data_IF_996838363370
#
_entry.id   IF_996838363370
#
_cell.length_a   1.000
_cell.length_b   1.000
_cell.length_c   1.000
_cell.angle_alpha   90.00
_cell.angle_beta   90.00
_cell.angle_gamma   90.00
#
_symmetry.space_group_name_H-M   'P 1'
#
loop_
_entity.id
_entity.type
_entity.pdbx_description
1 polymer ?
#
# COMPACT_ATOMS: atom_id res chain seq x y z
N UNK A 1 17.06 5.77 -12.87
CA UNK A 1 17.74 6.74 -13.32
C UNK A 1 18.38 7.86 -12.20
N UNK A 2 17.19 8.27 -11.36
CA UNK A 2 17.71 9.76 -10.15
C UNK A 2 19.11 9.20 -9.58
N UNK A 3 19.03 8.13 -9.09
CA UNK A 3 20.21 7.31 -8.25
C UNK A 3 21.06 6.98 -8.60
N UNK A 4 21.29 5.62 -9.74
CA UNK A 4 21.51 4.52 -10.48
C UNK A 4 22.39 4.70 -12.04
N UNK A 5 21.87 5.64 -12.03
CA UNK A 5 21.69 6.48 -13.98
C UNK A 5 21.54 5.66 -14.82
N UNK A 6 21.65 4.87 -16.12
CA UNK A 6 21.14 3.96 -17.34
C UNK A 6 22.38 3.25 -17.07
N UNK A 7 23.08 2.83 -16.10
CA UNK A 7 24.75 2.21 -16.10
C UNK A 7 24.26 0.87 -15.07
N UNK A 8 23.45 0.86 -14.18
CA UNK A 8 23.19 0.18 -13.29
C UNK A 8 21.77 -0.55 -13.41
N UNK A 9 21.31 -1.72 -13.88
CA UNK A 9 20.46 -2.77 -13.81
C UNK A 9 19.95 -2.65 -12.27
N UNK A 10 18.44 -2.01 -12.12
CA UNK A 10 17.61 -2.10 -11.42
C UNK A 10 16.77 -3.41 -11.55
N UNK A 11 17.26 -4.46 -10.82
CA UNK A 11 16.64 -6.19 -10.57
C UNK A 11 15.55 -5.82 -9.35
N UNK A 12 14.21 -6.23 -9.81
CA UNK A 12 13.16 -6.03 -8.46
C UNK A 12 13.81 -6.99 -7.99
N UNK A 13 12.94 -7.06 -6.40
CA UNK A 13 13.14 -8.15 -5.86
C UNK A 13 12.59 -9.88 -6.04
N UNK A 14 13.46 -10.72 -6.63
CA UNK A 14 13.39 -12.39 -7.01
C UNK A 14 11.80 -12.93 -6.62
N UNK A 15 11.75 -12.46 -5.61
CA UNK A 15 10.40 -13.47 -4.44
C UNK A 15 9.23 -12.29 -4.27
N UNK A 16 8.16 -12.36 -4.93
CA UNK A 16 6.86 -11.72 -4.85
C UNK A 16 6.43 -12.32 -3.32
N UNK A 17 6.31 -12.28 -2.15
CA UNK A 17 5.94 -12.78 -1.01
C UNK A 17 5.38 -11.88 0.09
N UNK A 18 5.18 -12.28 0.71
CA UNK A 18 4.26 -11.45 1.95
C UNK A 18 4.44 -12.14 3.89
N UNK A 19 4.11 -11.69 4.48
CA UNK A 19 3.56 -12.54 6.06
C UNK A 19 3.25 -14.12 5.36
N UNK A 20 2.09 -13.89 4.43
CA UNK A 20 1.04 -15.18 4.97
C UNK A 20 2.03 -15.40 3.57
N UNK A 21 2.93 -15.91 2.84
CA UNK A 21 3.54 -17.01 2.03
C UNK A 21 4.70 -16.58 1.59
N UNK A 22 5.32 -17.37 0.20
CA UNK A 22 6.09 -16.79 -1.05
C UNK A 22 5.02 -17.34 -2.33
N UNK A 23 4.33 -16.07 -2.90
CA UNK A 23 3.74 -16.46 -4.06
C UNK A 23 4.06 -16.33 -5.20
N UNK A 24 5.18 -15.73 -5.68
CA UNK A 24 6.00 -15.61 -6.75
C UNK A 24 7.01 -15.36 -6.97
N UNK A 25 7.29 -16.02 -8.26
CA UNK A 25 9.34 -15.46 -8.89
C UNK A 25 9.21 -14.82 -9.86
N UNK A 26 9.83 -13.65 -9.63
CA UNK A 26 10.62 -12.48 -10.63
C UNK A 26 10.48 -13.66 -12.24
N UNK A 27 9.92 -13.33 -13.01
CA UNK A 27 10.15 -13.96 -14.18
C UNK A 27 11.39 -13.75 -14.84
N UNK A 28 11.61 -12.48 -15.19
CA UNK A 28 12.44 -12.25 -15.92
C UNK A 28 13.48 -11.23 -15.25
N UNK A 29 15.05 -10.53 -14.75
CA UNK A 29 15.38 -9.62 -14.42
C UNK A 29 15.46 -8.41 -15.29
N UNK A 30 14.68 -8.32 -16.77
CA UNK A 30 14.61 -7.15 -17.18
C UNK A 30 12.81 -6.87 -16.95
N UNK A 31 12.00 -7.30 -16.62
CA UNK A 31 11.22 -6.96 -16.29
C UNK A 31 10.51 -7.00 -15.07
N UNK A 32 9.45 -6.35 -14.56
CA UNK A 32 8.80 -6.22 -13.22
C UNK A 32 7.61 -7.73 -12.75
N UNK A 33 7.26 -8.81 -13.95
CA UNK A 33 6.52 -9.55 -14.05
C UNK A 33 7.01 -10.93 -13.02
N UNK A 34 5.96 -11.46 -12.17
CA UNK A 34 6.36 -12.73 -11.69
C UNK A 34 5.27 -13.53 -11.85
N UNK A 35 5.86 -14.91 -11.98
CA UNK A 35 5.53 -16.19 -11.96
C UNK A 35 4.66 -16.39 -10.35
N UNK A 36 3.38 -16.85 -10.96
CA UNK A 36 2.52 -17.24 -9.33
C UNK A 36 3.06 -19.34 -9.10
N UNK A 37 3.14 -19.01 -8.10
CA UNK A 37 3.68 -20.31 -7.98
C UNK A 37 2.44 -21.27 -7.39
N UNK A 38 1.48 -22.08 -8.16
CA UNK A 38 0.54 -23.06 -7.74
C UNK A 38 0.62 -23.80 -6.53
N UNK A 39 1.76 -24.50 -6.58
CA UNK A 39 2.32 -25.51 -5.62
C UNK A 39 2.23 -24.72 -4.13
N UNK A 40 2.59 -23.54 -3.53
CA UNK A 40 2.21 -22.57 -2.34
C UNK A 40 1.43 -22.29 -2.17
N UNK A 41 0.26 -21.93 -2.62
CA UNK A 41 -1.28 -21.32 -2.36
C UNK A 41 -1.72 -21.61 -3.93
N UNK A 42 -3.55 -21.99 -3.71
CA UNK A 42 -4.60 -21.71 -4.46
C UNK A 42 -4.37 -20.58 -4.79
N UNK A 43 -4.85 -19.93 -5.80
CA UNK A 43 -4.82 -18.22 -5.95
C UNK A 43 -6.29 -18.47 -6.70
N UNK A 44 -7.11 -17.40 -6.09
CA UNK A 44 -8.55 -16.68 -6.82
C UNK A 44 -8.22 -15.28 -7.11
N UNK A 45 -8.98 -14.64 -8.10
CA UNK A 45 -8.44 -13.39 -7.96
C UNK A 45 -10.39 -12.70 -8.13
N UNK A 46 -10.09 -11.30 -7.80
CA UNK A 46 -11.43 -10.10 -7.82
C UNK A 46 -11.08 -9.25 -8.72
N UNK A 47 -12.18 -9.09 -9.88
CA UNK A 47 -11.69 -8.02 -10.72
C UNK A 47 -11.28 -6.71 -9.69
N UNK A 48 -11.09 -5.84 -10.10
CA UNK A 48 -10.56 -4.02 -9.50
C UNK A 48 -11.73 -3.90 -9.45
N UNK A 49 -12.58 -3.70 -10.12
CA UNK A 49 -14.11 -3.10 -9.90
C UNK A 49 -15.12 -3.71 -8.98
N UNK A 50 -14.55 -4.93 -8.63
CA UNK A 50 -15.56 -5.51 -7.77
C UNK A 50 -14.68 -5.57 -6.38
N UNK A 51 -13.99 -4.94 -6.17
CA UNK A 51 -12.69 -5.19 -4.36
C UNK A 51 -13.65 -4.77 -3.61
N UNK A 52 -14.12 -3.69 -3.92
CA UNK A 52 -15.50 -2.87 -2.90
C UNK A 52 -16.68 -3.77 -2.22
N UNK A 53 -17.03 -4.87 -3.17
CA UNK A 53 -18.04 -5.75 -2.77
C UNK A 53 -17.97 -6.54 -1.28
N UNK A 54 -19.31 -6.17 -0.76
CA UNK A 54 -18.94 -7.42 0.37
C UNK A 54 -19.01 -9.07 -0.28
N UNK A 55 -19.29 -9.34 -1.17
CA UNK A 55 -19.21 -11.05 -1.73
C UNK A 55 -18.62 -11.19 -3.38
N UNK A 56 -17.56 -10.40 -3.42
CA UNK A 56 -17.51 -10.39 -5.04
C UNK A 56 -17.11 -11.80 -5.80
N UNK A 57 -17.55 -12.06 -6.56
CA UNK A 57 -17.17 -13.41 -7.94
C UNK A 57 -15.77 -13.10 -7.90
N UNK A 58 -14.93 -14.08 -7.44
CA UNK A 58 -13.75 -14.68 -7.81
C UNK A 58 -13.69 -15.18 -9.09
N UNK A 59 -12.61 -15.29 -9.35
CA UNK A 59 -11.89 -15.96 -10.87
C UNK A 59 -10.52 -17.18 -10.62
N UNK A 60 -10.31 -18.00 -11.31
CA UNK A 60 -9.36 -18.17 -11.48
C UNK A 60 -8.47 -18.34 -12.00
N UNK A 61 -6.99 -18.40 -11.90
CA UNK A 61 -5.83 -17.92 -12.92
C UNK A 61 -6.06 -18.17 -14.11
N UNK A 62 -6.63 -19.16 -14.55
CA UNK A 62 -7.37 -19.66 -15.92
C UNK A 62 -8.24 -18.36 -16.53
N UNK A 63 -8.96 -17.65 -15.98
CA UNK A 63 -10.01 -16.81 -16.40
C UNK A 63 -9.53 -15.64 -15.91
N UNK A 64 -8.35 -15.12 -15.87
CA UNK A 64 -8.18 -13.91 -15.55
C UNK A 64 -7.60 -12.94 -17.31
N UNK A 65 -7.77 -12.18 -17.42
CA UNK A 65 -7.15 -11.75 -19.10
C UNK A 65 -6.31 -10.39 -19.03
N UNK A 66 -5.14 -10.36 -19.82
CA UNK A 66 -4.05 -9.38 -20.29
C UNK A 66 -5.03 -8.24 -20.00
N UNK A 67 -3.93 -7.10 -19.30
CA UNK A 67 -4.07 -5.56 -19.21
C UNK A 67 -5.31 -5.40 -18.85
N UNK A 68 -5.52 -6.30 -17.82
CA UNK A 68 -6.69 -5.89 -16.31
C UNK A 68 -6.25 -6.64 -15.31
N UNK A 69 -6.64 -6.15 -14.26
CA UNK A 69 -6.33 -5.72 -12.62
C UNK A 69 -7.42 -6.41 -11.64
N UNK A 70 -6.74 -7.26 -10.91
CA UNK A 70 -7.28 -7.97 -9.68
C UNK A 70 -6.69 -8.02 -8.85
N UNK A 71 -7.56 -8.44 -7.72
CA UNK A 71 -7.34 -8.60 -5.91
C UNK A 71 -6.60 -10.15 -5.99
N UNK A 72 -5.92 -10.48 -5.27
CA UNK A 72 -5.00 -11.51 -5.06
C UNK A 72 -5.64 -11.98 -3.87
N UNK A 73 -6.65 -13.27 -4.08
CA UNK A 73 -7.13 -14.12 -2.92
C UNK A 73 -6.34 -15.89 -2.99
N UNK A 74 -6.21 -15.62 -1.60
CA UNK A 74 -5.14 -16.73 -1.55
C UNK A 74 -5.82 -18.08 -0.65
N UNK A 75 -5.87 -19.18 -0.88
CA UNK A 75 -5.72 -20.23 0.31
C UNK A 75 -4.36 -21.08 0.32
N UNK A 76 -4.10 -21.42 1.30
CA UNK A 76 -2.44 -21.71 1.39
C UNK A 76 -2.83 -22.81 2.52
N UNK A 77 -1.71 -23.79 2.49
CA UNK A 77 -1.56 -25.38 3.70
C UNK A 77 -1.31 -24.62 4.98
N UNK A 78 -1.00 -23.30 5.29
CA UNK A 78 -0.96 -22.50 7.20
C UNK A 78 -2.15 -22.71 7.07
N UNK A 79 -3.15 -22.62 6.56
CA UNK A 79 -4.89 -22.75 6.69
C UNK A 79 -5.39 -21.09 6.70
N UNK A 80 -4.73 -20.25 6.29
CA UNK A 80 -5.76 -19.45 5.15
C UNK A 80 -6.57 -19.91 3.95
N UNK A 81 -7.76 -19.45 4.43
CA UNK A 81 -8.90 -20.11 3.45
C UNK A 81 -9.27 -18.87 2.72
N UNK A 82 -9.48 -18.86 1.26
CA UNK A 82 -9.98 -17.52 0.53
C UNK A 82 -9.56 -16.10 1.45
N UNK A 83 -8.47 -15.94 1.62
CA UNK A 83 -8.01 -15.29 2.39
C UNK A 83 -7.79 -13.29 1.10
N UNK A 84 -8.25 -12.91 1.38
CA UNK A 84 -8.11 -11.29 0.58
C UNK A 84 -6.72 -10.43 1.15
N UNK A 85 -5.96 -10.61 0.29
CA UNK A 85 -4.24 -10.37 -0.04
C UNK A 85 -4.53 -8.59 0.30
N UNK A 86 -5.18 -7.92 -0.64
CA UNK A 86 -5.20 -6.82 -0.63
C UNK A 86 -4.27 -6.29 -2.03
N UNK A 87 -3.51 -7.22 -2.17
CA UNK A 87 -2.94 -7.18 -2.96
C UNK A 87 -3.39 -6.79 -4.44
N UNK A 88 -3.17 -5.84 -5.34
CA UNK A 88 -3.77 -5.81 -7.02
C UNK A 88 -2.87 -6.25 -7.01
N UNK A 89 -3.02 -6.70 -8.51
CA UNK A 89 -1.93 -7.54 -9.60
C UNK A 89 -2.39 -6.80 -10.81
N UNK A 90 -1.44 -6.34 -11.90
CA UNK A 90 -2.26 -6.45 -13.05
C UNK A 90 -1.73 -8.08 -13.97
N UNK A 91 -2.23 -8.54 -14.45
CA UNK A 91 -2.12 -9.82 -15.60
C UNK A 91 -1.49 -8.89 -16.72
N UNK A 92 -0.33 -9.01 -17.14
CA UNK A 92 0.33 -8.35 -18.14
C UNK A 92 -0.06 -9.53 -19.42
N UNK A 93 0.39 -10.95 -19.34
CA UNK A 93 0.25 -11.71 -20.50
C UNK A 93 0.41 -12.84 -19.75
N UNK A 94 0.36 -13.90 -20.58
CA UNK A 94 1.02 -15.19 -21.07
C UNK A 94 2.01 -15.83 -20.88
N UNK A 95 2.51 -16.89 -20.23
CA UNK A 95 3.92 -17.05 -21.02
C UNK A 95 3.91 -17.70 -22.14
N UNK A 96 4.44 -17.87 -22.78
CA UNK A 96 4.64 -18.37 -24.42
C UNK A 96 5.91 -19.34 -24.71
N UNK A 97 5.57 -20.01 -25.56
CA UNK A 97 7.01 -20.96 -25.92
C UNK A 97 8.33 -20.63 -26.11
N UNK A 98 8.44 -18.88 -26.61
CA UNK A 98 9.65 -18.59 -26.91
C UNK A 98 10.03 -17.70 -25.81
N UNK A 99 9.64 -17.58 -24.80
CA UNK A 99 9.67 -17.30 -23.35
C UNK A 99 11.44 -18.30 -23.03
N UNK A 100 12.54 -17.98 -23.19
CA UNK A 100 13.68 -18.53 -22.94
C UNK A 100 13.78 -19.58 -21.50
N UNK A 101 12.39 -19.40 -20.52
CA UNK A 101 12.19 -19.49 -19.36
C UNK A 101 12.24 -20.96 -19.10
N UNK A 102 11.93 -21.78 -20.05
CA UNK A 102 11.40 -23.16 -19.28
C UNK A 102 11.36 -23.83 -20.94
N UNK A 103 12.26 -24.75 -21.27
CA UNK A 103 12.50 -25.65 -22.71
C UNK A 103 10.78 -26.40 -22.45
N UNK A 104 9.93 -26.17 -23.61
CA UNK A 104 8.54 -26.73 -23.27
C UNK A 104 8.85 -27.96 -24.16
N UNK A 105 7.89 -29.04 -24.00
CA UNK A 105 7.80 -30.29 -24.53
C UNK A 105 7.62 -30.28 -26.19
N UNK A 106 8.84 -30.99 -26.34
CA UNK A 106 8.65 -31.31 -27.89
C UNK A 106 7.29 -31.69 -28.68
N UNK A 107 6.27 -32.72 -28.22
CA UNK A 107 5.12 -32.65 -28.29
C UNK A 107 4.49 -31.72 -27.72
N UNK A 108 3.15 -31.45 -29.07
CA UNK A 108 2.17 -30.47 -28.28
C UNK A 108 1.76 -31.28 -27.16
N UNK A 109 1.61 -31.03 -25.79
CA UNK A 109 0.70 -31.24 -24.53
C UNK A 109 0.08 -29.37 -24.55
N UNK A 110 -0.98 -29.79 -24.34
CA UNK A 110 -1.53 -28.63 -24.10
C UNK A 110 -1.03 -27.67 -23.07
N UNK A 111 -0.67 -26.65 -23.07
CA UNK A 111 0.12 -26.20 -21.98
C UNK A 111 -0.90 -25.07 -21.53
N UNK A 112 -1.02 -25.26 -19.76
CA UNK A 112 -1.95 -24.79 -18.98
C UNK A 112 -1.48 -23.13 -19.33
N UNK A 113 -2.55 -22.42 -19.48
CA UNK A 113 -2.06 -20.97 -19.45
C UNK A 113 -1.51 -20.12 -18.06
N UNK A 114 -0.36 -19.61 -18.10
CA UNK A 114 0.22 -19.34 -17.02
C UNK A 114 0.14 -18.04 -16.81
N UNK A 115 -0.28 -17.26 -16.45
CA UNK A 115 -0.44 -15.76 -16.12
C UNK A 115 0.97 -15.22 -16.26
N UNK A 116 1.61 -14.10 -16.26
CA UNK A 116 2.43 -13.14 -15.44
C UNK A 116 1.81 -11.77 -15.02
N UNK A 117 2.18 -11.17 -13.83
CA UNK A 117 1.69 -10.80 -13.31
C UNK A 117 2.46 -9.55 -12.79
N UNK A 118 2.71 -8.40 -12.52
CA UNK A 118 2.70 -7.33 -11.82
C UNK A 118 2.18 -6.80 -11.00
N UNK A 119 2.82 -6.38 -10.28
CA UNK A 119 2.23 -5.60 -8.54
C UNK A 119 2.04 -4.55 -8.78
N UNK A 120 0.65 -4.22 -8.87
CA UNK A 120 -0.18 -2.62 -9.42
C UNK A 120 0.19 -1.67 -8.00
N UNK A 121 -0.90 -1.90 -6.86
CA UNK A 121 -0.39 -1.53 -5.61
C UNK A 121 -1.23 -2.40 -4.38
N UNK A 122 -1.32 -2.08 -3.44
CA UNK A 122 -2.04 -2.79 -2.40
C UNK A 122 -3.37 -1.72 -1.70
N UNK A 123 -4.69 -2.88 -1.88
CA UNK A 123 -5.55 -2.23 -1.62
C UNK A 123 -5.76 -1.55 -0.35
N UNK A 124 -7.06 -0.46 0.11
CA UNK A 124 -6.49 0.08 1.72
C UNK A 124 -5.16 0.66 2.14
N UNK A 125 -3.61 0.75 1.49
CA UNK A 125 -2.77 1.24 1.84
C UNK A 125 -3.07 2.86 1.55
N UNK A 126 -2.49 4.10 2.25
CA UNK A 126 -2.95 5.42 1.97
C UNK A 126 -1.08 5.70 1.95
N UNK A 127 -0.76 5.57 3.08
CA UNK A 127 0.82 5.84 3.33
C UNK A 127 1.95 4.61 3.19
N UNK A 128 2.19 4.64 2.55
CA UNK A 128 3.66 3.59 2.61
C UNK A 128 4.92 4.06 2.26
N UNK A 129 6.30 3.97 2.51
CA UNK A 129 7.54 4.32 2.25
C UNK A 129 8.27 3.43 2.65
N UNK A 130 8.44 2.70 3.69
CA UNK A 130 9.45 1.39 4.43
C UNK A 130 8.24 0.38 4.63
N UNK A 131 7.68 -0.01 4.12
CA UNK A 131 6.77 -1.25 4.70
C UNK A 131 6.09 -0.84 5.72
N UNK A 132 5.39 0.61 6.03
CA UNK A 132 4.72 0.52 7.41
C UNK A 132 3.19 0.70 7.05
N UNK A 133 3.10 0.85 6.04
CA UNK A 133 1.45 0.42 5.48
C UNK A 133 0.59 1.10 6.06
N UNK A 134 0.38 2.57 6.21
CA UNK A 134 -0.58 3.51 7.11
C UNK A 134 -1.79 3.25 6.17
N UNK A 135 -2.50 3.18 6.38
CA UNK A 135 -3.92 2.95 6.39
C UNK A 135 -4.98 4.73 6.21
N UNK A 136 -6.13 4.26 5.78
CA UNK A 136 -6.86 5.57 5.96
C UNK A 136 -7.16 5.17 7.74
N UNK A 137 -7.52 4.38 8.22
CA UNK A 137 -8.00 4.55 9.65
C UNK A 137 -7.14 4.36 10.38
N UNK A 138 -5.72 4.48 10.41
CA UNK A 138 -4.73 4.78 11.31
C UNK A 138 -4.55 6.15 11.16
N UNK A 139 -4.62 6.76 9.87
CA UNK A 139 -4.50 8.27 9.80
C UNK A 139 -5.81 9.05 10.75
N UNK A 140 -7.02 8.71 10.06
CA UNK A 140 -8.49 9.24 11.29
C UNK A 140 -8.42 8.88 12.24
N UNK A 141 -7.67 7.90 12.93
CA UNK A 141 -7.48 7.32 14.61
C UNK A 141 -6.53 8.78 15.03
N UNK A 142 -5.39 8.96 14.33
CA UNK A 142 -4.65 9.70 14.33
C UNK A 142 -5.06 11.24 15.11
N UNK A 143 -5.73 11.62 13.39
CA UNK A 143 -6.44 12.93 13.69
C UNK A 143 -7.35 13.37 14.55
N UNK A 144 -8.18 12.33 14.64
CA UNK A 144 -9.25 12.44 15.61
C UNK A 144 -8.91 12.61 17.11
N UNK A 145 -7.61 11.98 17.44
CA UNK A 145 -7.35 12.05 18.86
C UNK A 145 -6.75 13.03 18.85
N UNK A 146 -5.62 13.59 17.53
CA UNK A 146 -5.28 14.84 17.87
C UNK A 146 -6.06 15.99 18.01
N UNK A 147 -7.36 16.20 17.33
CA UNK A 147 -8.11 17.17 17.53
C UNK A 147 -8.97 17.30 18.81
N UNK A 148 -9.87 15.74 19.73
CA UNK A 148 -9.58 15.93 20.99
C UNK A 148 -8.83 16.18 21.65
N UNK A 149 -7.66 16.04 21.89
CA UNK A 149 -6.54 16.97 22.70
C UNK A 149 -6.50 18.62 22.59
N UNK A 150 -6.59 18.89 21.30
CA UNK A 150 -6.98 20.44 21.05
C UNK A 150 -8.04 21.32 21.74
N UNK A 151 -9.53 20.22 21.90
CA UNK A 151 -11.01 20.04 22.28
C UNK A 151 -10.06 20.40 23.67
N UNK A 152 -9.57 19.38 24.76
CA UNK A 152 -9.16 19.71 25.40
C UNK A 152 -8.16 20.54 26.51
N UNK A 153 -7.65 21.30 25.57
CA UNK A 153 -6.91 22.33 25.74
C UNK A 153 -7.61 23.48 25.67
N UNK A 154 -8.83 23.49 25.30
CA UNK A 154 -9.55 24.75 25.30
C UNK A 154 -9.64 24.96 23.51
N UNK A 155 -9.40 24.71 23.05
CA UNK A 155 -9.03 25.17 21.23
C UNK A 155 -10.34 24.44 20.66
N UNK A 156 -11.25 25.66 20.30
CA UNK A 156 -12.64 25.23 19.34
C UNK A 156 -12.71 24.68 17.95
N UNK A 157 -11.83 23.03 18.04
CA UNK A 157 -11.81 22.89 16.36
C UNK A 157 -12.62 21.94 16.23
N UNK A 158 -13.42 21.45 14.80
CA UNK A 158 -13.66 20.50 14.26
C UNK A 158 -12.83 19.60 12.91
N UNK A 159 -13.12 18.49 12.85
CA UNK A 159 -12.62 18.32 12.12
C UNK A 159 -13.43 18.12 10.60
N UNK A 160 -12.92 18.51 9.66
CA UNK A 160 -13.44 18.78 8.22
C UNK A 160 -13.12 17.87 7.32
N UNK A 161 -12.07 17.46 6.79
CA UNK A 161 -11.38 16.99 5.96
C UNK A 161 -10.03 16.49 6.17
N UNK A 162 -9.41 15.52 5.10
CA UNK A 162 -7.96 15.78 5.31
C UNK A 162 -7.72 14.58 3.97
N UNK A 163 -6.55 15.24 3.34
CA UNK A 163 -5.41 14.41 2.08
C UNK A 163 -3.83 14.41 2.77
N UNK A 164 -3.71 13.25 2.28
CA UNK A 164 -2.23 13.41 2.27
C UNK A 164 -1.76 12.40 0.82
N UNK A 165 -0.18 12.77 1.19
CA UNK A 165 0.68 12.02 0.10
C UNK A 165 2.12 11.83 1.01
N UNK A 166 2.85 10.68 0.52
CA UNK A 166 4.16 11.02 0.69
C UNK A 166 5.51 11.48 0.04
N UNK A 167 6.10 12.52 0.66
CA UNK A 167 7.00 13.09 -0.07
C UNK A 167 8.40 12.26 -0.22
N UNK A 168 8.53 11.42 -1.60
CA UNK A 168 9.43 11.00 -1.29
C UNK A 168 11.01 11.72 -2.64
N UNK A 169 10.78 12.82 -2.79
CA UNK A 169 11.79 13.57 -3.76
C UNK A 169 12.90 14.24 -2.19
N UNK A 170 12.49 14.34 -0.80
CA UNK A 170 13.27 14.57 -0.10
C UNK A 170 13.84 13.07 0.96
N UNK A 171 15.44 13.54 1.19
CA UNK A 171 15.89 12.76 2.27
C UNK A 171 15.99 13.29 3.69
N UNK A 172 15.44 13.06 4.74
CA UNK A 172 15.05 11.56 4.93
C UNK A 172 13.35 11.98 4.50
N UNK A 173 12.93 10.65 3.73
CA UNK A 173 11.32 11.22 3.19
C UNK A 173 10.67 11.48 4.10
N UNK A 174 9.58 11.73 3.91
CA UNK A 174 8.77 12.11 4.85
C UNK A 174 7.02 12.02 4.70
N UNK A 175 5.98 12.17 5.06
CA UNK A 175 4.96 12.23 4.96
C UNK A 175 4.31 14.08 5.26
N UNK A 176 3.13 14.18 4.27
CA UNK A 176 2.70 15.88 4.10
C UNK A 176 1.04 15.24 4.40
N UNK A 177 0.43 15.58 5.15
CA UNK A 177 -0.97 15.33 5.92
C UNK A 177 -1.77 17.43 5.61
N UNK A 178 -2.32 17.01 4.88
CA UNK A 178 -3.58 18.60 4.86
C UNK A 178 -4.71 18.03 5.83
N UNK A 179 -4.98 19.06 6.60
CA UNK A 179 -5.78 18.64 7.62
C UNK A 179 -6.89 19.87 7.40
N UNK A 180 -7.91 20.02 7.07
CA UNK A 180 -9.55 20.90 6.91
C UNK A 180 -9.67 20.79 8.41
N UNK A 181 -9.96 21.92 9.30
CA UNK A 181 -10.77 22.59 10.55
C UNK A 181 -11.89 23.11 10.30
N UNK A 182 -12.94 23.31 10.77
CA UNK A 182 -13.57 24.13 10.88
C UNK A 182 -13.76 24.72 12.90
N UNK A 183 -14.04 25.90 12.91
CA UNK A 183 -14.45 26.26 13.85
C UNK A 183 -15.82 25.98 14.21
N UNK A 184 -15.96 25.62 16.02
CA UNK A 184 -16.94 25.26 16.39
C UNK A 184 -18.00 26.31 16.91
N UNK A 185 -19.51 25.94 16.36
CA UNK A 185 -20.40 27.59 15.83
C UNK A 185 -20.82 28.39 17.46
N UNK A 186 -19.82 27.94 18.47
CA UNK A 186 -19.89 28.91 19.55
C UNK A 186 -18.86 29.56 19.84
N UNK A 187 -17.49 29.37 19.71
CA UNK A 187 -16.40 30.01 20.11
C UNK A 187 -15.23 29.94 18.72
N UNK A 188 -14.95 31.27 17.91
CA UNK A 188 -14.24 31.59 16.99
C UNK A 188 -12.26 31.16 18.11
N UNK A 189 -11.55 30.63 17.28
CA UNK A 189 -10.12 30.76 16.99
C UNK A 189 -9.36 31.79 17.44
N UNK A 190 -8.66 32.26 18.78
CA UNK A 190 -7.94 33.46 18.62
C UNK A 190 -6.65 33.13 17.97
N UNK A 191 -5.91 34.31 18.22
CA UNK A 191 -4.56 34.22 17.28
C UNK A 191 -3.42 33.63 17.90
N UNK A 192 -3.61 33.86 19.53
CA UNK A 192 -3.06 32.56 20.30
C UNK A 192 -3.24 31.22 20.14
N UNK A 193 -3.96 30.78 19.96
CA UNK A 193 -4.99 29.34 19.71
C UNK A 193 -4.32 28.76 17.98
N UNK A 194 -4.50 29.40 17.31
CA UNK A 194 -3.79 29.32 15.98
C UNK A 194 -2.51 29.29 15.95
N UNK A 195 -1.94 30.08 16.96
CA UNK A 195 -0.60 29.77 16.50
C UNK A 195 -0.05 29.02 17.21
N UNK A 196 -0.76 28.24 18.25
CA UNK A 196 -0.33 26.66 19.06
C UNK A 196 -0.49 25.87 18.34
N UNK A 197 -1.44 26.14 17.31
CA UNK A 197 -2.49 24.98 16.70
C UNK A 197 -1.15 25.05 15.28
N UNK A 198 -0.57 25.90 14.66
CA UNK A 198 -0.09 26.08 13.68
C UNK A 198 1.92 25.60 13.99
N UNK A 199 2.23 25.57 15.17
CA UNK A 199 3.16 25.29 16.27
C UNK A 199 3.02 23.68 16.21
N UNK A 200 2.18 23.09 16.98
CA UNK A 200 2.08 21.80 17.65
C UNK A 200 1.57 20.99 16.59
N UNK A 201 0.86 21.37 15.66
CA UNK A 201 0.61 20.43 14.58
C UNK A 201 0.99 18.97 13.83
N UNK A 202 2.47 19.50 13.65
CA UNK A 202 3.32 18.32 13.23
C UNK A 202 3.47 17.58 14.13
N UNK A 203 3.76 17.65 15.44
CA UNK A 203 4.65 17.14 16.55
C UNK A 203 3.21 16.07 16.61
N UNK A 204 1.75 16.90 16.99
CA UNK A 204 0.79 16.04 17.78
C UNK A 204 0.28 15.06 16.56
N UNK A 205 0.28 15.46 15.69
CA UNK A 205 -0.38 14.35 14.62
C UNK A 205 0.74 13.32 14.35
N UNK A 206 2.15 13.45 13.88
CA UNK A 206 2.92 12.57 14.22
C UNK A 206 2.87 11.59 15.02
N UNK A 207 2.90 12.24 16.34
CA UNK A 207 2.87 11.83 17.75
C UNK A 207 1.31 10.40 17.79
N UNK A 208 0.40 10.95 17.43
CA UNK A 208 -0.73 9.99 17.25
C UNK A 208 -1.15 9.24 16.31
N UNK A 209 0.12 9.09 14.88
CA UNK A 209 -0.18 8.38 14.14
C UNK A 209 1.19 7.08 14.54
N UNK A 210 2.14 7.72 15.43
CA UNK A 210 3.03 6.88 16.04
C UNK A 210 2.74 5.82 16.92
N UNK A 211 1.13 6.02 17.39
CA UNK A 211 0.72 5.29 18.43
C UNK A 211 -0.74 4.73 17.40
N UNK A 212 -1.08 5.25 16.40
CA UNK A 212 -2.15 4.56 15.87
C UNK A 212 -1.28 3.38 14.80
N UNK A 213 0.19 3.47 14.43
CA UNK A 213 0.65 2.23 13.64
C UNK A 213 2.45 2.29 14.39
N UNK A 214 1.93 0.98 14.99
CA UNK A 214 3.50 0.62 15.61
C UNK A 214 4.79 0.90 14.59
N UNK A 215 4.59 0.14 13.16
CA UNK A 215 5.64 -0.19 12.48
C UNK A 215 5.96 1.60 12.18
N UNK A 216 5.30 2.69 11.71
CA UNK A 216 5.81 3.82 11.75
C UNK A 216 6.19 4.28 12.81
N UNK A 217 5.70 3.95 13.85
CA UNK A 217 6.83 4.79 15.39
C UNK A 217 7.92 3.95 15.04
N UNK A 218 7.98 2.88 14.95
CA UNK A 218 9.47 2.36 14.78
C UNK A 218 10.21 2.74 13.50
N UNK A 219 10.06 3.04 12.58
CA UNK A 219 10.87 3.86 11.41
C UNK A 219 11.00 5.20 11.96
N UNK A 220 9.86 6.40 12.24
CA UNK A 220 10.73 7.18 13.21
C UNK A 220 11.66 7.19 14.15
N UNK A 221 11.64 6.17 15.05
CA UNK A 221 12.08 6.18 16.16
C UNK A 221 14.25 5.43 15.47
N UNK A 222 13.87 5.07 14.39
CA UNK A 222 15.26 5.28 13.60
C UNK A 222 15.66 5.88 12.56
N UNK A 223 14.81 6.99 12.51
CA UNK A 223 15.41 8.34 11.72
C UNK A 223 15.48 7.51 10.26
N UNK A 224 14.47 6.75 9.68
CA UNK A 224 14.52 6.27 8.15
C UNK A 224 13.53 7.17 7.88
N UNK A 225 12.55 7.79 8.71
CA UNK A 225 11.48 9.01 7.81
C UNK A 225 11.54 9.98 8.82
N UNK A 226 11.32 10.90 7.90
CA UNK A 226 11.37 12.41 8.62
C UNK A 226 10.39 12.64 9.75
N UNK A 227 9.95 13.84 10.75
CA UNK A 227 8.92 14.22 10.59
C UNK A 227 7.89 14.60 9.92
N UNK A 228 6.45 14.29 10.11
CA UNK A 228 5.61 14.52 9.34
C UNK A 228 5.13 15.99 8.87
N UNK A 229 5.14 16.51 7.56
CA UNK A 229 4.68 17.80 7.86
C UNK A 229 2.91 18.19 7.63
N UNK A 230 2.64 18.50 8.73
CA UNK A 230 0.98 18.54 9.36
C UNK A 230 0.62 20.15 8.10
N UNK A 231 -0.46 20.40 7.50
CA UNK A 231 -0.73 21.69 7.04
C UNK A 231 -2.56 21.99 7.01
N UNK A 232 -2.69 23.11 8.14
CA UNK A 232 -3.83 23.59 8.61
C UNK A 232 -4.34 24.57 7.56
#
# INVERSE_FOLDING_TARGET
QFYCGDRLPLINLTIYGSSEGFFGSLASIHTDEYFLLPTHAFFEFIKEEDIEQTQPKTLLVSEIEPGHRYEVVCTTDAGLVRYRMGDVVNCTRFLCRTDDLVPLPTEPVEIPRVPLVSLAYRAGSLLDAFGEKTNEIHLMNALQQTIHQWKNQGIPVDFCDFTSYPKLDVFPMKYVIFLELSEDQECKIDAQQLQILKTTANEEVDRQLGKANEVYQKVRQFNILDPLDCIL
#
